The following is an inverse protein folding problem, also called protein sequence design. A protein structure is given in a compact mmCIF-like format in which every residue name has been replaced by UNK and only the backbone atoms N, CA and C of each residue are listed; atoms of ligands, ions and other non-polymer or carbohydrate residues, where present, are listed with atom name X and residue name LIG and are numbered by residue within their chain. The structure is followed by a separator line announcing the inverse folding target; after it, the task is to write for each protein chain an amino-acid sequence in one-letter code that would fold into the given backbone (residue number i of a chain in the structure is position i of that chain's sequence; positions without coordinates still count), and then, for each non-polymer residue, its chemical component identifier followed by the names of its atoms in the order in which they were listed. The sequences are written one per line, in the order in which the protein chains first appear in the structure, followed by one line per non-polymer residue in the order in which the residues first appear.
data_IF_654271939557
#
_entry.id   IF_654271939557
#
_cell.length_a   1.000
_cell.length_b   1.000
_cell.length_c   1.000
_cell.angle_alpha   90.00
_cell.angle_beta   90.00
_cell.angle_gamma   90.00
#
_symmetry.space_group_name_H-M   'P 1'
#
loop_
_entity.id
_entity.type
_entity.pdbx_description
1 polymer ?
#
# COMPACT_ATOMS: atom_id res chain seq x y z
N UNK A 1 -12.65 55.88 23.49
CA UNK A 1 -11.55 55.31 24.92
C UNK A 1 -11.75 53.98 23.98
N UNK A 2 -10.57 53.14 23.88
CA UNK A 2 -9.96 52.20 23.02
C UNK A 2 -10.26 51.12 23.40
N UNK A 3 -10.23 50.01 22.38
CA UNK A 3 -10.75 48.58 23.10
C UNK A 3 -9.32 48.11 23.89
N UNK A 4 -9.41 47.77 24.36
CA UNK A 4 -8.25 46.27 25.56
C UNK A 4 -8.53 45.32 24.90
N UNK A 5 -7.44 44.72 24.25
CA UNK A 5 -7.13 43.44 23.61
C UNK A 5 -6.50 42.74 24.75
N UNK A 6 -7.32 41.60 25.51
CA UNK A 6 -6.57 40.61 26.57
C UNK A 6 -5.80 39.77 26.05
N UNK A 7 -4.85 39.33 25.66
CA UNK A 7 -3.47 38.51 25.69
C UNK A 7 -3.95 37.06 26.24
N UNK A 8 -3.92 35.79 25.74
CA UNK A 8 -4.44 34.89 26.29
C UNK A 8 -2.70 34.11 26.38
N UNK A 9 -2.29 34.03 27.62
CA UNK A 9 -1.04 33.18 28.38
C UNK A 9 -1.36 31.51 27.98
N UNK A 10 -0.22 31.37 26.89
CA UNK A 10 -0.25 29.64 27.03
C UNK A 10 1.42 29.73 27.60
N UNK A 11 0.76 29.03 28.88
CA UNK A 11 1.91 28.41 29.81
C UNK A 11 2.46 27.09 28.53
N UNK A 12 3.93 27.51 28.25
CA UNK A 12 4.54 26.64 27.78
C UNK A 12 5.40 25.68 28.70
N UNK A 13 5.31 24.39 29.07
CA UNK A 13 6.07 23.78 29.79
C UNK A 13 7.67 23.53 29.07
N UNK A 14 8.84 24.64 29.65
CA UNK A 14 10.07 23.89 29.28
C UNK A 14 10.47 22.40 29.04
N UNK A 15 10.84 21.77 28.32
CA UNK A 15 11.26 20.59 28.62
C UNK A 15 12.49 20.47 27.35
N UNK A 16 13.55 20.40 28.32
CA UNK A 16 14.78 20.40 28.15
C UNK A 16 15.62 19.18 27.24
N UNK A 17 15.84 19.49 26.00
CA UNK A 17 16.64 18.99 25.09
C UNK A 17 16.70 17.63 24.61
N UNK A 18 16.55 17.27 23.30
CA UNK A 18 17.18 16.75 22.35
C UNK A 18 16.24 16.36 21.61
N UNK A 19 17.57 16.26 20.15
CA UNK A 19 17.22 16.73 18.75
C UNK A 19 16.52 16.09 17.47
N UNK A 20 15.97 16.46 16.66
CA UNK A 20 14.65 16.40 16.07
C UNK A 20 15.53 14.72 15.22
N UNK A 21 14.43 14.27 15.37
CA UNK A 21 13.34 13.16 14.88
C UNK A 21 12.19 13.66 14.16
N UNK A 22 11.56 13.62 13.44
CA UNK A 22 9.63 13.72 13.58
C UNK A 22 9.22 11.95 13.91
N UNK A 23 8.98 12.21 15.06
CA UNK A 23 8.01 11.06 16.02
C UNK A 23 7.16 10.39 15.03
N UNK A 24 7.62 9.48 14.12
CA UNK A 24 6.38 8.36 13.25
C UNK A 24 6.78 7.68 14.00
N UNK A 25 5.91 7.15 14.98
CA UNK A 25 5.67 5.89 15.67
C UNK A 25 5.94 4.87 14.83
N UNK A 26 6.63 3.97 14.59
CA UNK A 26 6.71 2.71 13.48
C UNK A 26 5.86 1.91 14.65
N UNK A 27 5.16 0.99 13.83
CA UNK A 27 3.92 0.08 14.54
C UNK A 27 4.81 -1.31 14.11
N UNK A 28 5.30 -1.54 15.75
CA UNK A 28 6.27 -2.76 15.49
C UNK A 28 5.26 -4.16 15.86
N UNK A 29 4.86 -5.02 15.01
CA UNK A 29 4.55 -6.66 15.55
C UNK A 29 5.44 -7.75 15.41
N UNK A 30 6.72 -7.38 15.55
CA UNK A 30 7.68 -7.93 15.88
C UNK A 30 8.47 -8.34 17.27
N UNK A 31 8.23 -9.37 17.57
CA UNK A 31 9.51 -9.64 18.73
C UNK A 31 10.86 -9.57 18.79
N UNK A 32 11.74 -9.46 19.58
CA UNK A 32 13.13 -9.06 19.53
C UNK A 32 13.95 -10.51 18.77
N UNK A 33 13.30 -11.78 18.69
CA UNK A 33 13.62 -12.54 18.19
C UNK A 33 13.10 -13.29 16.96
N UNK A 34 12.23 -12.04 16.07
CA UNK A 34 11.92 -11.84 14.94
C UNK A 34 10.48 -12.87 14.75
N UNK A 35 9.91 -13.42 16.36
CA UNK A 35 8.65 -14.06 15.65
C UNK A 35 7.36 -13.24 15.80
N UNK A 36 6.55 -13.24 15.13
CA UNK A 36 5.20 -12.91 14.77
C UNK A 36 4.54 -12.71 16.29
N UNK A 37 4.45 -11.07 16.81
CA UNK A 37 3.51 -11.00 17.90
C UNK A 37 2.19 -10.84 17.40
N UNK A 38 1.23 -11.90 17.79
CA UNK A 38 0.09 -12.04 17.24
C UNK A 38 -1.33 -11.24 17.85
N UNK A 39 -1.23 -10.54 19.16
CA UNK A 39 -2.10 -9.61 20.09
C UNK A 39 -1.27 -8.57 20.65
N UNK A 40 -2.19 -7.93 21.33
CA UNK A 40 -1.29 -6.39 22.54
C UNK A 40 -1.09 -5.74 21.74
N UNK A 41 0.03 -4.79 22.18
CA UNK A 41 -0.13 -2.95 22.18
C UNK A 41 1.10 -2.72 20.90
N UNK A 42 1.05 -2.63 19.63
CA UNK A 42 2.09 -2.30 18.85
C UNK A 42 3.39 -1.19 18.95
N UNK A 43 2.94 -0.61 20.25
CA UNK A 43 3.86 0.37 20.72
C UNK A 43 3.50 2.27 19.90
N UNK A 44 2.28 1.84 19.58
CA UNK A 44 1.57 3.38 18.63
C UNK A 44 0.03 3.31 18.85
N UNK A 45 -0.52 3.04 20.33
CA UNK A 45 -1.64 3.25 20.47
C UNK A 45 -2.84 1.75 19.64
N UNK A 46 -2.09 0.86 18.82
CA UNK A 46 -3.14 0.06 18.34
C UNK A 46 -2.40 -1.31 18.59
N UNK A 47 -3.12 -2.22 18.07
CA UNK A 47 -3.27 -3.49 18.55
C UNK A 47 -2.83 -4.13 17.07
N UNK A 48 -1.39 -5.24 17.24
CA UNK A 48 -1.04 -6.06 16.70
C UNK A 48 -2.28 -7.44 16.01
N UNK A 49 -3.22 -7.06 16.67
CA UNK A 49 -3.77 -8.34 16.35
C UNK A 49 -5.34 -8.97 18.05
N UNK A 50 -6.22 -9.36 17.74
CA UNK A 50 -7.15 -10.06 18.61
C UNK A 50 -6.67 -11.89 18.62
N UNK A 51 -6.97 -12.26 19.51
CA UNK A 51 -6.41 -13.83 19.86
C UNK A 51 -8.30 -14.35 19.44
N UNK A 52 -7.33 -15.49 19.07
CA UNK A 52 -8.66 -16.83 18.63
C UNK A 52 -9.19 -17.23 19.71
N UNK A 53 -10.80 -17.26 19.37
CA UNK A 53 -11.64 -18.28 20.49
C UNK A 53 -10.93 -19.03 21.38
N UNK A 54 -9.90 -20.32 20.73
CA UNK A 54 -9.63 -21.58 21.33
C UNK A 54 -8.64 -20.78 21.74
N UNK A 55 -8.09 -19.53 22.15
CA UNK A 55 -7.11 -19.18 22.78
C UNK A 55 -6.93 -17.52 23.53
N UNK A 56 -7.89 -16.78 24.08
CA UNK A 56 -8.72 -16.01 24.03
C UNK A 56 -7.58 -14.85 24.70
N UNK A 57 -6.58 -15.26 25.35
CA UNK A 57 -5.98 -14.80 26.48
C UNK A 57 -4.48 -13.95 25.69
N UNK A 58 -4.24 -12.61 25.47
CA UNK A 58 -3.06 -12.23 25.20
C UNK A 58 -2.04 -12.13 26.44
N UNK A 59 -0.40 -12.82 26.39
CA UNK A 59 -0.06 -12.65 27.00
C UNK A 59 1.30 -11.76 26.88
N UNK A 60 1.95 -11.60 28.09
CA UNK A 60 2.78 -9.99 27.79
C UNK A 60 3.66 -10.12 26.40
N UNK A 61 3.97 -10.87 26.06
CA UNK A 61 4.89 -11.80 24.93
C UNK A 61 4.15 -11.66 23.45
N UNK A 62 2.95 -10.97 23.66
CA UNK A 62 1.96 -11.09 22.81
C UNK A 62 1.71 -12.06 21.79
N UNK A 63 2.02 -13.30 22.64
CA UNK A 63 1.15 -14.45 22.12
C UNK A 63 -0.16 -14.92 22.70
N UNK A 64 -0.66 -15.42 22.00
CA UNK A 64 -2.55 -16.16 22.35
C UNK A 64 -2.38 -17.67 22.86
N UNK A 65 -2.49 -17.70 24.52
CA UNK A 65 -2.49 -18.84 24.83
C UNK A 65 -3.85 -19.25 25.06
N UNK A 66 -4.57 -20.59 25.33
CA UNK A 66 -5.67 -21.17 26.20
C UNK A 66 -5.31 -21.49 27.75
N UNK A 67 -5.08 -20.41 28.76
CA UNK A 67 -5.35 -20.45 29.97
C UNK A 67 -6.35 -20.34 30.54
N UNK A 68 -7.58 -21.60 29.82
CA UNK A 68 -8.63 -22.08 30.24
C UNK A 68 -8.36 -23.28 30.55
N UNK A 69 -8.21 -23.52 32.55
CA UNK A 69 -8.69 -24.67 33.35
C UNK A 69 -9.73 -24.92 33.39
N UNK A 70 -10.46 -26.38 32.85
CA UNK A 70 -11.87 -26.23 32.66
C UNK A 70 -12.25 -26.96 34.34
N UNK A 71 -13.27 -26.40 35.34
CA UNK A 71 -13.29 -26.42 36.66
C UNK A 71 -14.30 -27.82 36.77
N UNK A 72 -14.03 -28.77 36.44
CA UNK A 72 -14.63 -29.92 36.32
C UNK A 72 -15.12 -30.44 37.94
N UNK A 73 -14.00 -29.93 38.68
CA UNK A 73 -13.56 -30.74 39.83
C UNK A 73 -14.94 -30.81 40.86
N UNK A 74 -15.86 -31.64 41.19
CA UNK A 74 -16.86 -32.47 41.97
C UNK A 74 -18.22 -32.08 40.63
N UNK A 75 -18.03 -32.02 39.42
CA UNK A 75 -19.40 -31.73 38.85
C UNK A 75 -19.36 -33.07 37.64
N UNK A 76 -20.67 -33.83 37.87
CA UNK A 76 -21.13 -34.76 36.81
C UNK A 76 -21.45 -34.44 35.31
N UNK A 77 -21.61 -33.25 35.43
CA UNK A 77 -22.20 -32.32 33.99
C UNK A 77 -22.17 -30.90 34.37
N UNK A 78 -22.16 -30.06 33.24
CA UNK A 78 -22.72 -28.40 33.51
C UNK A 78 -21.24 -28.52 32.30
N UNK A 79 -21.49 -26.72 32.14
CA UNK A 79 -19.82 -26.22 31.78
C UNK A 79 -18.67 -25.72 32.44
N UNK A 80 -18.04 -25.90 31.95
CA UNK A 80 -16.47 -26.45 32.59
C UNK A 80 -16.29 -24.90 32.72
N UNK A 81 -16.79 -23.51 32.63
CA UNK A 81 -16.20 -22.21 32.75
C UNK A 81 -15.29 -22.12 31.79
N UNK A 82 -14.69 -22.65 30.04
CA UNK A 82 -14.27 -22.37 29.22
C UNK A 82 -15.02 -22.33 27.83
N UNK A 83 -16.22 -22.92 27.77
CA UNK A 83 -17.08 -22.81 26.61
C UNK A 83 -17.11 -24.21 26.69
N UNK A 84 -16.84 -25.36 27.08
CA UNK A 84 -17.19 -26.83 27.05
C UNK A 84 -17.52 -27.29 28.30
N UNK A 85 -18.22 -28.53 28.31
CA UNK A 85 -19.24 -29.20 29.49
C UNK A 85 -18.37 -30.60 30.21
N UNK A 86 -18.58 -29.82 31.28
CA UNK A 86 -17.48 -31.01 32.27
C UNK A 86 -18.99 -32.81 32.04
N UNK A 87 -19.03 -33.50 31.28
CA UNK A 87 -19.53 -34.63 31.19
C UNK A 87 -21.10 -34.51 30.95
N UNK A 88 -21.92 -35.60 30.61
CA UNK A 88 -23.06 -35.75 30.37
C UNK A 88 -24.06 -36.73 30.83
N UNK A 89 -24.82 -36.46 31.33
CA UNK A 89 -25.67 -37.03 32.24
C UNK A 89 -26.47 -38.23 31.44
N UNK A 90 -26.91 -39.53 31.80
CA UNK A 90 -27.79 -40.60 31.18
C UNK A 90 -29.38 -40.20 30.93
N UNK A 91 -29.54 -40.96 29.68
CA UNK A 91 -30.60 -40.33 28.94
C UNK A 91 -31.87 -40.46 30.05
N UNK A 92 -32.57 -39.39 30.16
CA UNK A 92 -33.70 -38.78 31.14
C UNK A 92 -33.53 -37.90 32.83
N UNK A 93 -32.46 -37.94 32.75
CA UNK A 93 -31.40 -37.20 33.55
C UNK A 93 -31.50 -36.11 33.19
N UNK A 94 -31.32 -34.89 34.16
CA UNK A 94 -30.88 -33.46 33.41
C UNK A 94 -29.63 -32.75 34.91
N UNK A 95 -29.28 -31.85 34.06
CA UNK A 95 -27.72 -30.79 35.00
C UNK A 95 -28.79 -30.40 35.74
N UNK A 96 -28.42 -30.72 37.30
CA UNK A 96 -28.66 -29.29 38.13
C UNK A 96 -27.61 -28.13 37.90
N UNK A 97 -27.98 -26.84 38.61
CA UNK A 97 -27.56 -25.95 38.98
C UNK A 97 -26.32 -25.95 39.31
N UNK A 98 -26.22 -27.24 40.38
CA UNK A 98 -24.99 -27.45 41.34
C UNK A 98 -24.06 -28.60 40.26
N UNK A 99 -23.94 -28.99 39.18
CA UNK A 99 -23.91 -29.97 38.57
C UNK A 99 -23.58 -30.95 38.62
N UNK A 100 -25.05 -31.42 38.97
CA UNK A 100 -25.02 -33.00 39.43
C UNK A 100 -26.54 -33.33 38.70
N UNK A 101 -26.35 -34.72 38.19
CA UNK A 101 -27.35 -35.56 37.35
C UNK A 101 -28.64 -36.05 38.17
N UNK A 102 -29.66 -34.99 37.75
CA UNK A 102 -31.02 -35.49 38.64
C UNK A 102 -32.27 -35.76 37.82
N UNK A 103 -32.83 -36.62 38.45
CA UNK A 103 -33.91 -37.43 37.86
C UNK A 103 -35.40 -36.54 38.40
N UNK A 104 -36.14 -35.63 36.64
CA UNK A 104 -37.22 -34.81 37.82
C UNK A 104 -36.40 -33.59 37.68
N UNK A 105 -36.68 -32.72 36.45
CA UNK A 105 -36.62 -31.20 36.40
C UNK A 105 -37.79 -30.63 36.33
N UNK A 106 -38.38 -29.93 36.84
CA UNK A 106 -39.93 -29.19 36.69
C UNK A 106 -39.82 -27.67 36.15
N UNK A 107 -40.00 -27.47 34.62
CA UNK A 107 -39.72 -26.86 33.55
C UNK A 107 -40.33 -25.23 34.04
N UNK A 108 -39.45 -24.55 34.52
CA UNK A 108 -40.20 -23.31 34.50
C UNK A 108 -40.26 -22.10 33.57
N UNK A 109 -41.12 -22.02 32.72
CA UNK A 109 -41.35 -20.73 31.98
C UNK A 109 -41.70 -19.46 32.87
N UNK A 110 -41.78 -19.32 33.90
CA UNK A 110 -41.98 -18.28 34.20
C UNK A 110 -41.00 -17.22 34.87
N UNK A 111 -40.56 -15.96 35.12
CA UNK A 111 -39.86 -15.68 35.59
C UNK A 111 -39.93 -15.07 37.01
N UNK A 112 -38.39 -14.60 37.54
CA UNK A 112 -38.84 -14.29 38.86
C UNK A 112 -40.18 -13.12 39.66
N UNK A 113 -40.26 -12.39 38.17
CA UNK A 113 -41.38 -11.56 38.15
C UNK A 113 -42.94 -11.84 38.59
N UNK A 114 -43.19 -13.15 37.54
CA UNK A 114 -44.21 -13.62 37.38
C UNK A 114 -45.13 -14.03 36.42
N UNK A 115 -43.86 -13.12 35.73
CA UNK A 115 -44.33 -13.11 33.81
C UNK A 115 -43.70 -14.34 33.11
N UNK A 116 -44.70 -14.49 32.09
CA UNK A 116 -44.66 -16.22 31.66
C UNK A 116 -43.60 -16.05 30.33
N UNK A 117 -42.77 -16.57 29.73
CA UNK A 117 -41.89 -16.59 28.89
C UNK A 117 -42.16 -17.08 27.55
N UNK A 118 -41.76 -16.17 26.52
CA UNK A 118 -42.16 -16.98 25.59
C UNK A 118 -41.28 -17.53 24.67
N UNK A 119 -39.55 -17.66 25.43
CA UNK A 119 -38.69 -18.15 24.48
C UNK A 119 -37.84 -18.35 25.32
N UNK A 120 -36.85 -18.96 25.35
CA UNK A 120 -35.45 -19.23 25.96
C UNK A 120 -35.48 -20.36 27.24
N UNK A 121 -34.54 -20.88 27.74
CA UNK A 121 -34.37 -22.23 28.68
C UNK A 121 -35.68 -21.93 29.91
N UNK A 122 -35.44 -23.23 29.79
CA UNK A 122 -36.63 -23.92 30.71
C UNK A 122 -36.02 -24.36 32.15
N UNK A 123 -34.63 -24.36 32.35
CA UNK A 123 -34.32 -25.03 32.78
C UNK A 123 -33.95 -26.42 32.99
N UNK A 124 -34.72 -27.03 32.20
CA UNK A 124 -34.49 -28.89 32.01
C UNK A 124 -34.18 -29.35 30.68
N UNK A 125 -32.80 -27.93 29.96
CA UNK A 125 -32.69 -28.95 28.10
C UNK A 125 -33.58 -28.68 27.46
N UNK A 126 -34.71 -27.94 28.26
CA UNK A 126 -35.57 -27.80 26.82
C UNK A 126 -36.18 -26.02 26.67
N UNK A 127 -37.13 -25.30 26.18
CA UNK A 127 -37.07 -23.98 26.02
C UNK A 127 -38.58 -23.46 26.26
N UNK A 128 -38.77 -22.62 26.72
CA UNK A 128 -40.22 -22.42 26.82
C UNK A 128 -41.18 -21.56 25.43
N UNK A 129 -40.16 -22.08 24.55
CA UNK A 129 -40.98 -21.53 23.23
C UNK A 129 -40.09 -20.90 22.42
N UNK A 130 -40.76 -20.49 21.03
CA UNK A 130 -39.85 -20.31 20.13
C UNK A 130 -40.23 -19.14 19.57
N UNK A 131 -39.11 -18.09 19.55
CA UNK A 131 -39.54 -16.48 18.43
C UNK A 131 -39.89 -16.79 16.88
N UNK A 132 -40.68 -16.04 16.72
CA UNK A 132 -40.70 -15.72 15.11
C UNK A 132 -40.04 -15.20 14.45
N UNK A 133 -40.02 -15.59 12.92
CA UNK A 133 -38.62 -15.15 12.17
C UNK A 133 -38.17 -13.81 12.03
N UNK A 134 -37.52 -13.28 12.69
CA UNK A 134 -36.56 -11.95 12.90
C UNK A 134 -37.23 -11.54 13.99
N UNK A 135 -37.06 -12.36 15.36
CA UNK A 135 -37.54 -11.91 16.99
C UNK A 135 -36.60 -12.92 17.49
N UNK A 136 -35.76 -12.23 18.25
CA UNK A 136 -34.68 -12.93 19.32
C UNK A 136 -34.98 -13.14 20.29
N UNK A 137 -34.66 -14.41 21.07
CA UNK A 137 -34.65 -14.26 22.53
C UNK A 137 -34.17 -13.23 23.56
N UNK A 138 -34.90 -12.27 23.72
CA UNK A 138 -34.38 -11.34 25.35
C UNK A 138 -33.94 -11.92 26.22
N UNK A 139 -32.96 -11.16 26.84
CA UNK A 139 -32.31 -12.00 28.87
C UNK A 139 -33.72 -11.86 29.41
N UNK A 140 -34.68 -11.06 29.02
CA UNK A 140 -35.77 -11.43 30.15
C UNK A 140 -36.49 -12.62 29.40
N UNK A 141 -36.33 -13.38 28.62
CA UNK A 141 -37.35 -14.59 27.74
C UNK A 141 -38.66 -13.88 27.13
N UNK A 142 -38.95 -12.96 26.70
CA UNK A 142 -39.61 -12.17 25.78
C UNK A 142 -39.07 -12.36 24.09
N UNK A 143 -39.43 -12.51 23.48
CA UNK A 143 -39.03 -12.18 21.92
C UNK A 143 -39.33 -10.20 21.66
N UNK A 144 -38.19 -10.52 21.10
CA UNK A 144 -37.64 -8.85 20.54
C UNK A 144 -37.36 -8.46 19.36
N UNK A 145 -37.62 -7.56 18.98
CA UNK A 145 -36.95 -7.10 18.28
C UNK A 145 -35.49 -7.10 17.56
N UNK A 146 -34.57 -7.66 17.50
CA UNK A 146 -32.98 -6.98 18.09
C UNK A 146 -32.56 -6.11 16.59
N UNK A 147 -33.00 -6.08 15.61
CA UNK A 147 -32.94 -5.26 14.86
C UNK A 147 -33.93 -4.62 13.89
N UNK A 148 -34.14 -3.34 14.10
CA UNK A 148 -35.16 -2.38 12.96
C UNK A 148 -34.67 -2.32 11.61
N UNK A 149 -34.92 -2.77 10.66
CA UNK A 149 -34.87 -2.92 9.30
C UNK A 149 -34.57 -1.42 8.73
N UNK A 150 -33.14 -1.49 8.36
CA UNK A 150 -32.67 0.30 7.75
C UNK A 150 -33.48 0.24 6.26
N UNK A 151 -34.60 0.63 5.94
CA UNK A 151 -35.16 0.60 4.70
C UNK A 151 -35.36 2.44 4.12
N UNK A 152 -35.92 3.04 5.28
CA UNK A 152 -35.69 4.26 5.04
C UNK A 152 -35.15 4.79 3.87
N UNK A 153 -35.78 5.19 2.81
CA UNK A 153 -35.25 5.34 1.00
C UNK A 153 -34.61 4.44 0.09
N UNK A 154 -34.60 3.23 0.43
CA UNK A 154 -34.32 2.00 -0.16
C UNK A 154 -35.66 1.43 -0.97
N UNK A 155 -35.66 1.27 -2.02
CA UNK A 155 -36.67 0.34 -2.83
C UNK A 155 -36.17 -1.25 -3.10
N UNK A 156 -35.05 -1.64 -2.95
CA UNK A 156 -34.48 -3.22 -2.43
C UNK A 156 -33.32 -3.07 -1.58
N UNK A 157 -32.58 -4.27 -1.99
CA UNK A 157 -31.18 -4.46 -0.86
C UNK A 157 -31.51 -4.87 0.24
N UNK A 158 -30.41 -4.95 1.11
CA UNK A 158 -30.60 -5.36 2.37
C UNK A 158 -30.80 -4.33 3.14
N UNK A 159 -31.70 -5.02 4.65
CA UNK A 159 -32.23 -4.23 5.31
C UNK A 159 -31.31 -3.91 6.82
N UNK A 160 -29.90 -4.40 7.14
CA UNK A 160 -29.12 -4.20 7.43
C UNK A 160 -29.05 -5.21 9.24
N UNK A 161 -30.78 -6.09 8.92
CA UNK A 161 -31.28 -7.57 9.83
C UNK A 161 -31.04 -8.57 9.46
N UNK A 162 -30.34 -8.53 8.28
CA UNK A 162 -30.38 -10.44 7.31
C UNK A 162 -31.62 -10.46 6.62
N UNK A 163 -32.72 -8.91 6.92
CA UNK A 163 -33.70 -9.41 5.64
C UNK A 163 -33.21 -8.21 4.25
N UNK A 164 -34.42 -7.84 3.52
CA UNK A 164 -34.33 -7.22 2.60
C UNK A 164 -35.51 -6.29 2.67
N UNK A 165 -34.77 -4.68 2.09
CA UNK A 165 -35.91 -4.04 1.83
C UNK A 165 -37.21 -3.96 0.69
N UNK A 166 -37.19 -4.45 0.04
CA UNK A 166 -37.66 -4.67 -1.39
C UNK A 166 -36.91 -5.31 -2.45
N UNK A 167 -38.18 -5.80 -3.44
CA UNK A 167 -37.16 -6.16 -4.94
C UNK A 167 -37.43 -5.65 -6.12
N UNK A 168 -36.74 -5.34 -7.30
CA UNK A 168 -37.10 -4.70 -8.04
C UNK A 168 -37.84 -5.03 -9.08
N UNK A 169 -38.56 -4.48 -10.10
CA UNK A 169 -39.31 -5.12 -10.94
C UNK A 169 -38.29 -5.94 -12.00
N UNK A 170 -38.91 -6.78 -12.64
CA UNK A 170 -38.50 -6.91 -13.92
C UNK A 170 -38.09 -6.24 -14.69
N UNK A 171 -36.15 -6.30 -15.21
CA UNK A 171 -35.75 -5.56 -15.89
C UNK A 171 -34.53 -4.57 -15.29
N UNK A 172 -35.34 -4.61 -13.69
CA UNK A 172 -34.31 -3.45 -12.80
C UNK A 172 -33.62 -3.98 -11.97
N UNK A 173 -32.53 -3.53 -12.18
CA UNK A 173 -31.03 -4.46 -11.04
C UNK A 173 -31.24 -3.41 -9.94
N UNK A 174 -31.05 -3.53 -8.71
CA UNK A 174 -31.03 -3.05 -7.32
C UNK A 174 -29.60 -2.39 -7.75
N UNK A 175 -29.19 -1.33 -7.16
CA UNK A 175 -27.62 -0.55 -7.30
C UNK A 175 -27.34 -0.67 -5.39
N UNK A 176 -26.08 -0.15 -5.32
CA UNK A 176 -25.34 -0.07 -3.79
C UNK A 176 -26.26 0.95 -3.06
N UNK A 177 -26.60 1.98 -3.85
CA UNK A 177 -27.63 2.73 -2.62
C UNK A 177 -29.12 2.52 -2.80
N UNK A 178 -29.71 1.70 -3.05
CA UNK A 178 -30.54 0.90 -2.55
C UNK A 178 -32.15 1.01 -3.26
N UNK A 179 -31.91 1.29 -4.75
CA UNK A 179 -32.64 1.94 -5.35
C UNK A 179 -32.09 1.42 -7.13
N UNK A 180 -33.88 0.93 -7.60
CA UNK A 180 -33.92 0.25 -8.52
C UNK A 180 -33.64 0.81 -9.93
N UNK A 181 -32.83 0.40 -10.54
CA UNK A 181 -32.65 1.29 -11.79
C UNK A 181 -32.32 0.28 -12.93
N UNK A 182 -32.63 0.55 -14.08
CA UNK A 182 -33.18 -0.13 -15.54
C UNK A 182 -31.87 -0.73 -16.05
N UNK A 183 -31.95 -1.90 -16.31
CA UNK A 183 -30.47 -2.36 -16.61
C UNK A 183 -30.34 -1.76 -17.94
N UNK A 184 -28.81 -1.45 -17.74
CA UNK A 184 -28.79 -0.62 -18.95
C UNK A 184 -28.45 -1.59 -19.85
N UNK A 185 -29.34 -1.13 -20.99
CA UNK A 185 -29.11 -2.40 -22.23
C UNK A 185 -28.30 -2.29 -23.33
N UNK A 186 -27.34 -3.16 -24.12
CA UNK A 186 -26.36 -2.76 -24.39
C UNK A 186 -26.51 -2.36 -25.97
N UNK A 187 -26.08 -1.20 -26.87
CA UNK A 187 -27.03 -1.27 -28.32
C UNK A 187 -25.57 -1.36 -28.78
N UNK A 188 -25.71 -2.36 -29.74
CA UNK A 188 -24.73 -2.48 -30.44
C UNK A 188 -25.24 -2.64 -32.00
N UNK A 189 -26.79 -1.86 -32.36
CA UNK A 189 -26.74 -1.87 -33.57
C UNK A 189 -26.04 -1.42 -34.54
N UNK A 190 -25.85 -1.67 -35.17
CA UNK A 190 -24.62 -1.48 -36.46
C UNK A 190 -23.55 -1.11 -36.05
N UNK A 191 -22.68 -2.03 -35.00
CA UNK A 191 -21.46 -1.62 -34.45
C UNK A 191 -20.80 -3.42 -34.52
N UNK A 192 -20.05 -3.07 -35.06
CA UNK A 192 -18.94 -4.58 -34.84
C UNK A 192 -17.62 -3.97 -33.74
N UNK A 193 -17.84 -3.36 -33.44
CA UNK A 193 -16.72 -2.77 -32.31
C UNK A 193 -17.53 -1.62 -31.80
N UNK A 194 -16.18 -1.49 -30.21
CA UNK A 194 -16.86 -0.08 -29.47
C UNK A 194 -17.65 -0.39 -28.57
N UNK A 195 -17.85 0.62 -27.81
CA UNK A 195 -18.89 0.88 -27.13
C UNK A 195 -20.01 0.62 -27.12
N UNK A 196 -20.38 -0.28 -25.85
CA UNK A 196 -22.01 -0.49 -25.92
C UNK A 196 -23.25 -0.05 -25.54
N UNK A 197 -22.63 1.15 -24.84
CA UNK A 197 -23.52 2.20 -24.17
C UNK A 197 -23.67 2.30 -22.87
N UNK A 198 -23.17 0.97 -22.23
CA UNK A 198 -23.50 0.34 -20.88
C UNK A 198 -21.95 -0.81 -20.26
N UNK A 199 -21.08 0.22 -20.37
CA UNK A 199 -19.65 0.12 -19.76
C UNK A 199 -19.08 -1.34 -20.86
N UNK A 200 -19.61 -1.91 -20.97
CA UNK A 200 -19.58 -3.10 -22.29
C UNK A 200 -18.50 -2.69 -23.90
N UNK A 201 -18.65 -3.43 -24.49
CA UNK A 201 -18.30 -3.41 -25.87
C UNK A 201 -18.77 -4.52 -27.05
N UNK A 202 -19.31 -3.72 -28.06
CA UNK A 202 -19.82 -3.95 -28.64
C UNK A 202 -19.20 -5.58 -30.07
N UNK A 203 -17.94 -5.86 -29.75
CA UNK A 203 -16.80 -6.63 -29.96
C UNK A 203 -15.50 -5.92 -30.36
N UNK A 204 -14.56 -6.49 -30.93
CA UNK A 204 -13.36 -6.47 -31.09
C UNK A 204 -12.84 -6.56 -32.29
N UNK A 205 -11.71 -5.17 -33.14
CA UNK A 205 -11.30 -5.81 -34.54
C UNK A 205 -10.43 -6.71 -34.51
N UNK A 206 -10.34 -7.19 -35.88
CA UNK A 206 -9.23 -8.01 -35.79
C UNK A 206 -7.60 -7.95 -36.01
N UNK A 207 -6.77 -8.42 -36.14
CA UNK A 207 -5.38 -8.03 -36.12
C UNK A 207 -4.82 -7.06 -37.35
N UNK A 208 -4.92 -6.01 -37.27
CA UNK A 208 -3.88 -5.23 -38.60
C UNK A 208 -5.48 -4.11 -38.36
N UNK A 209 -6.68 -3.67 -37.54
CA UNK A 209 -7.87 -3.23 -37.93
C UNK A 209 -8.12 -2.11 -37.07
N UNK A 210 -9.28 -0.88 -36.68
CA UNK A 210 -8.73 0.28 -35.86
C UNK A 210 -10.39 0.17 -35.66
N UNK A 211 -11.21 -0.15 -34.78
CA UNK A 211 -12.43 0.55 -34.56
C UNK A 211 -12.98 2.32 -34.77
N UNK A 212 -13.50 2.72 -35.61
CA UNK A 212 -13.95 3.56 -36.47
C UNK A 212 -15.38 3.94 -36.45
N UNK A 213 -15.74 4.96 -35.79
CA UNK A 213 -17.55 4.93 -35.80
C UNK A 213 -18.46 3.49 -35.38
N UNK A 214 -17.80 2.56 -34.91
CA UNK A 214 -18.22 1.20 -34.23
C UNK A 214 -18.27 0.32 -35.78
N UNK A 215 -17.15 0.56 -36.99
CA UNK A 215 -16.70 -0.03 -38.01
C UNK A 215 -15.56 -1.10 -37.36
N UNK A 216 -15.10 -2.30 -37.85
CA UNK A 216 -13.65 -2.56 -38.21
C UNK A 216 -12.61 -2.01 -39.46
N UNK A 217 -12.36 -0.94 -39.54
CA UNK A 217 -11.63 -0.44 -40.75
C UNK A 217 -10.33 -1.02 -40.99
N UNK A 218 -9.90 -1.69 -41.86
CA UNK A 218 -8.16 -1.43 -42.46
C UNK A 218 -7.70 -0.12 -41.97
N UNK A 219 -6.87 -0.10 -41.29
CA UNK A 219 -6.01 1.09 -41.01
C UNK A 219 -4.60 1.21 -42.14
N UNK A 220 -4.66 1.37 -43.37
CA UNK A 220 -3.23 1.49 -43.99
C UNK A 220 -2.60 2.22 -42.60
N UNK A 221 -1.36 1.48 -42.71
CA UNK A 221 -0.53 1.74 -41.12
C UNK A 221 -1.16 2.44 -39.74
N UNK A 222 -2.47 2.90 -39.73
CA UNK A 222 -2.58 3.56 -38.60
C UNK A 222 -1.91 4.71 -37.73
N UNK A 223 -1.20 4.11 -36.00
CA UNK A 223 -0.10 5.05 -35.77
C UNK A 223 0.91 4.29 -35.95
N UNK A 224 1.43 3.44 -37.25
CA UNK A 224 2.70 3.10 -36.95
C UNK A 224 3.15 3.99 -37.42
N UNK A 225 4.74 4.24 -36.80
CA UNK A 225 5.83 5.40 -37.96
C UNK A 225 6.27 4.64 -38.72
N UNK A 226 6.61 5.59 -40.49
CA UNK A 226 7.04 5.41 -41.32
C UNK A 226 8.05 4.14 -40.78
N UNK A 227 9.06 4.53 -39.86
CA UNK A 227 10.06 4.31 -39.13
C UNK A 227 10.38 2.70 -38.14
N UNK A 228 8.96 2.00 -38.16
CA UNK A 228 8.58 0.84 -37.70
C UNK A 228 8.24 1.26 -36.03
N UNK A 229 8.33 0.78 -34.74
CA UNK A 229 7.85 0.93 -33.62
C UNK A 229 8.53 -0.46 -32.89
N UNK A 230 9.01 -0.53 -31.62
CA UNK A 230 9.07 -1.48 -31.33
C UNK A 230 7.94 -1.58 -30.03
N UNK A 231 7.48 -2.86 -29.32
CA UNK A 231 6.79 -2.94 -28.30
C UNK A 231 7.80 -4.44 -27.66
N UNK A 232 8.62 -3.79 -26.69
CA UNK A 232 9.57 -4.83 -26.23
C UNK A 232 10.84 -5.65 -27.16
N UNK A 233 10.51 -7.06 -27.10
CA UNK A 233 11.14 -7.35 -28.54
C UNK A 233 10.11 -7.45 -30.00
N UNK A 234 9.14 -7.08 -29.79
CA UNK A 234 8.35 -7.10 -30.95
C UNK A 234 8.59 -5.91 -31.59
N UNK A 235 9.00 -5.72 -33.29
CA UNK A 235 8.98 -4.89 -34.19
C UNK A 235 8.05 -4.86 -34.84
N UNK A 236 7.26 -3.83 -35.17
CA UNK A 236 6.16 -3.42 -36.09
C UNK A 236 6.45 -2.59 -36.70
N UNK A 237 6.42 -3.42 -38.35
CA UNK A 237 6.42 -2.25 -39.31
C UNK A 237 5.48 -1.87 -40.27
N UNK A 238 5.57 -0.96 -41.22
CA UNK A 238 4.34 -0.38 -42.03
C UNK A 238 5.30 -0.50 -43.23
N UNK A 239 5.21 -1.59 -44.57
CA UNK A 239 5.49 -0.80 -45.65
C UNK A 239 4.24 -0.91 -47.04
N UNK A 240 3.95 0.11 -47.59
CA UNK A 240 3.04 0.03 -48.88
C UNK A 240 1.76 -0.22 -48.14
N UNK A 241 1.20 -0.07 -46.67
CA UNK A 241 0.02 0.28 -46.19
C UNK A 241 -0.27 -1.26 -45.84
N UNK A 242 1.06 -2.20 -45.83
CA UNK A 242 0.78 -3.47 -45.18
C UNK A 242 1.65 -3.56 -43.54
N UNK A 243 0.99 -3.69 -42.93
CA UNK A 243 1.77 -3.77 -41.14
C UNK A 243 2.26 -5.30 -41.39
N UNK A 244 3.52 -5.60 -40.81
CA UNK A 244 4.37 -6.69 -40.57
C UNK A 244 4.79 -6.56 -39.23
N UNK A 245 4.78 -7.66 -38.30
CA UNK A 245 5.57 -7.65 -37.37
C UNK A 245 6.32 -9.45 -36.90
N UNK A 246 7.64 -9.04 -36.41
CA UNK A 246 8.34 -10.16 -36.03
C UNK A 246 9.19 -10.15 -34.82
N UNK A 247 9.24 -10.81 -34.05
CA UNK A 247 9.94 -11.16 -32.81
C UNK A 247 10.48 -10.92 -32.67
N UNK A 248 11.62 -10.19 -32.55
CA UNK A 248 13.71 -10.51 -32.71
C UNK A 248 13.82 -11.42 -31.73
N UNK A 249 13.27 -11.85 -30.54
CA UNK A 249 13.77 -12.63 -29.53
C UNK A 249 13.59 -13.86 -30.65
N UNK A 250 12.71 -14.52 -31.08
CA UNK A 250 13.01 -15.59 -31.73
C UNK A 250 14.52 -15.77 -32.62
N UNK A 251 14.94 -14.75 -33.03
CA UNK A 251 16.77 -15.14 -33.48
C UNK A 251 17.48 -14.60 -32.62
N UNK A 252 17.45 -14.66 -31.27
CA UNK A 252 18.08 -14.02 -30.29
C UNK A 252 18.84 -12.29 -30.31
N UNK A 253 17.91 -11.73 -30.86
CA UNK A 253 18.03 -10.18 -31.30
C UNK A 253 17.11 -9.47 -30.32
N UNK A 254 17.32 -8.08 -30.15
CA UNK A 254 16.68 -7.04 -30.16
C UNK A 254 16.45 -6.15 -31.14
N UNK A 255 14.90 -5.64 -30.66
CA UNK A 255 14.31 -4.65 -31.20
C UNK A 255 14.70 -3.32 -31.18
N UNK A 256 15.77 -3.08 -32.18
CA UNK A 256 16.42 -1.09 -31.67
C UNK A 256 16.66 -0.72 -32.77
N UNK A 257 17.12 0.81 -32.41
CA UNK A 257 16.54 1.82 -33.29
C UNK A 257 17.82 1.93 -34.06
N UNK A 258 18.18 1.25 -35.44
CA UNK A 258 19.46 1.63 -36.20
C UNK A 258 19.81 3.14 -36.87
N UNK A 259 20.43 3.72 -36.32
CA UNK A 259 21.01 5.11 -36.61
C UNK A 259 21.40 5.20 -37.87
N UNK A 260 21.99 4.19 -38.53
CA UNK A 260 22.68 4.00 -40.06
C UNK A 260 21.28 4.31 -40.60
N UNK A 261 20.34 2.68 -40.46
CA UNK A 261 19.50 2.56 -41.17
C UNK A 261 18.06 3.43 -41.02
N UNK A 262 18.38 4.25 -40.24
CA UNK A 262 16.65 5.70 -39.67
C UNK A 262 15.95 4.94 -39.28
N UNK A 263 15.64 3.53 -39.16
CA UNK A 263 14.20 3.00 -38.54
C UNK A 263 15.00 2.16 -37.61
N UNK A 264 13.29 1.50 -36.99
CA UNK A 264 13.93 0.51 -35.85
C UNK A 264 13.91 -1.04 -36.57
N UNK A 265 14.85 -2.03 -36.09
CA UNK A 265 15.53 -3.34 -36.76
C UNK A 265 15.93 -4.08 -35.54
N UNK A 266 15.59 -5.60 -36.24
CA UNK A 266 16.16 -6.51 -34.84
C UNK A 266 17.22 -6.76 -35.69
N UNK A 267 18.73 -6.07 -34.37
CA UNK A 267 20.04 -6.77 -34.37
C UNK A 267 20.05 -6.35 -32.84
N UNK A 268 21.39 -7.21 -33.04
CA UNK A 268 22.33 -7.15 -31.69
C UNK A 268 22.20 -5.97 -30.79
N UNK A 269 22.29 -6.37 -29.54
CA UNK A 269 22.83 -5.46 -28.74
C UNK A 269 24.02 -4.42 -29.29
N UNK A 270 24.32 -2.85 -29.73
CA UNK A 270 25.38 -2.73 -29.78
C UNK A 270 26.14 -2.92 -28.65
N UNK A 271 27.10 -3.54 -28.62
CA UNK A 271 28.52 -3.71 -27.54
C UNK A 271 28.56 -1.79 -27.06
N UNK A 272 28.02 -1.65 -26.04
CA UNK A 272 28.37 -0.24 -25.58
C UNK A 272 29.88 0.30 -25.31
N UNK A 273 30.03 0.81 -26.03
CA UNK A 273 31.93 2.09 -26.21
C UNK A 273 31.90 3.03 -25.29
N UNK A 274 32.42 2.81 -24.04
CA UNK A 274 32.77 3.45 -23.40
C UNK A 274 32.99 4.80 -23.65
N UNK A 275 32.38 5.93 -23.37
CA UNK A 275 33.15 7.46 -23.76
C UNK A 275 33.18 8.21 -22.75
N UNK A 276 34.97 7.98 -23.19
CA UNK A 276 35.89 8.68 -21.47
C UNK A 276 36.22 9.86 -22.35
N UNK A 277 36.41 10.71 -23.68
CA UNK A 277 36.60 11.51 -24.32
C UNK A 277 36.93 12.70 -23.50
N UNK A 278 37.67 13.58 -22.99
CA UNK A 278 37.72 14.48 -22.13
C UNK A 278 36.97 14.42 -20.94
N UNK A 279 36.86 13.34 -19.76
CA UNK A 279 36.25 12.81 -18.99
C UNK A 279 37.61 12.90 -18.27
N UNK A 280 37.69 13.50 -17.05
CA UNK A 280 38.81 13.50 -15.98
C UNK A 280 37.68 12.47 -14.99
N UNK A 281 36.53 12.33 -15.14
CA UNK A 281 36.12 11.45 -14.02
C UNK A 281 34.26 11.42 -14.42
N UNK A 282 33.99 10.82 -13.70
CA UNK A 282 32.48 10.44 -14.01
C UNK A 282 31.54 9.37 -14.84
N UNK A 283 30.55 9.32 -15.69
CA UNK A 283 30.26 8.13 -16.12
C UNK A 283 30.71 7.86 -17.52
N UNK A 284 30.72 6.64 -17.80
CA UNK A 284 31.33 5.84 -19.24
C UNK A 284 29.86 6.05 -20.36
N UNK A 285 28.55 6.16 -19.78
CA UNK A 285 27.96 5.72 -20.52
C UNK A 285 27.45 4.90 -20.64
N UNK A 286 27.93 3.40 -20.14
CA UNK A 286 27.68 2.15 -20.37
C UNK A 286 27.91 1.22 -18.72
N UNK A 287 27.51 2.38 -17.69
CA UNK A 287 27.29 1.42 -16.44
C UNK A 287 28.75 1.70 -15.87
N UNK A 288 29.85 2.03 -16.08
CA UNK A 288 30.78 2.26 -16.14
C UNK A 288 31.06 3.41 -16.29
N UNK A 289 32.40 4.00 -15.12
CA UNK A 289 33.29 5.33 -14.69
C UNK A 289 34.29 5.27 -15.67
N UNK A 290 34.79 6.86 -15.77
CA UNK A 290 36.09 7.53 -16.56
C UNK A 290 36.65 8.01 -15.18
N UNK A 291 37.61 7.70 -15.33
CA UNK A 291 38.58 8.10 -14.69
C UNK A 291 38.11 8.17 -12.95
N UNK A 292 38.58 8.54 -12.08
CA UNK A 292 38.79 9.01 -10.40
C UNK A 292 39.73 10.53 -10.58
N UNK A 293 38.79 10.78 -9.17
CA UNK A 293 39.24 12.15 -8.67
C UNK A 293 39.88 11.88 -7.78
N UNK A 294 41.49 13.05 -7.05
CA UNK A 294 41.88 12.76 -5.90
C UNK A 294 41.50 12.92 -4.50
N UNK A 295 41.53 12.28 -3.62
CA UNK A 295 40.94 11.74 -2.49
C UNK A 295 40.15 13.27 -2.19
N UNK A 296 38.57 13.06 -1.93
CA UNK A 296 38.20 14.34 -1.29
C UNK A 296 37.86 15.46 -2.29
N UNK A 297 37.84 15.47 -3.67
CA UNK A 297 37.43 16.27 -4.67
C UNK A 297 36.21 15.69 -5.34
N UNK A 298 35.29 16.32 -5.99
CA UNK A 298 33.67 16.29 -5.84
C UNK A 298 34.02 15.80 -7.76
N UNK A 299 33.04 15.11 -8.35
CA UNK A 299 33.29 14.93 -9.61
C UNK A 299 31.90 15.91 -10.19
N UNK A 300 32.35 16.63 -11.01
CA UNK A 300 30.93 17.71 -11.38
C UNK A 300 31.12 17.53 -12.98
N UNK A 301 29.89 17.43 -13.55
CA UNK A 301 30.31 17.50 -15.02
C UNK A 301 31.50 16.78 -15.77
N UNK A 302 31.65 16.15 -15.32
CA UNK A 302 32.99 15.30 -16.02
C UNK A 302 34.42 15.59 -15.47
N UNK A 303 34.17 16.61 -14.95
CA UNK A 303 35.38 17.32 -14.43
C UNK A 303 35.79 17.12 -12.75
N UNK A 304 37.09 16.90 -12.30
CA UNK A 304 37.26 16.64 -10.88
C UNK A 304 37.57 18.38 -10.21
N UNK A 305 36.23 18.60 -9.49
CA UNK A 305 36.08 19.86 -8.43
C UNK A 305 36.99 19.94 -7.42
N UNK A 306 38.01 20.79 -6.97
CA UNK A 306 38.81 20.69 -6.02
C UNK A 306 37.79 20.85 -4.49
N UNK A 307 37.46 20.37 -3.69
CA UNK A 307 37.02 20.96 -2.43
C UNK A 307 37.93 20.78 -1.37
N UNK A 308 37.07 22.15 -0.42
CA UNK A 308 37.99 22.69 0.49
C UNK A 308 37.99 21.41 1.61
N UNK A 309 39.47 21.18 2.39
CA UNK A 309 39.23 20.52 3.44
C UNK A 309 40.42 19.01 2.35
N UNK A 310 40.25 18.61 1.08
CA UNK A 310 40.36 17.69 0.42
C UNK A 310 42.08 17.60 0.68
N UNK A 311 43.02 16.55 -0.11
CA UNK A 311 43.94 16.27 -0.58
C UNK A 311 44.84 17.20 -1.64
N UNK A 312 45.68 17.70 -1.67
CA UNK A 312 46.29 18.63 -2.34
C UNK A 312 46.34 18.59 -3.75
N UNK A 313 46.12 17.08 -3.93
CA UNK A 313 46.05 16.39 -5.26
C UNK A 313 47.36 17.62 -6.60
N UNK A 314 46.61 17.42 -7.62
CA UNK A 314 47.87 17.89 -8.36
C UNK A 314 48.05 19.66 -8.15
N UNK A 315 47.41 20.20 -6.73
CA UNK A 315 47.42 21.53 -6.62
C UNK A 315 48.93 21.55 -5.12
N UNK A 316 49.47 20.92 -5.22
CA UNK A 316 50.65 20.14 -4.07
C UNK A 316 51.92 21.24 -3.79
N UNK A 317 51.81 22.58 -4.33
CA UNK A 317 52.60 23.45 -4.41
C UNK A 317 52.16 24.64 -3.68
N UNK A 318 53.25 25.57 -2.94
CA UNK A 318 53.30 27.02 -2.42
C UNK A 318 52.81 28.01 -3.49
N UNK A 319 52.58 27.86 -4.48
CA UNK A 319 52.56 28.84 -5.66
C UNK A 319 51.06 29.04 -6.04
N UNK A 320 50.20 28.10 -5.63
CA UNK A 320 48.41 28.38 -5.27
C UNK A 320 47.94 28.29 -6.82
N UNK A 321 46.48 27.80 -7.43
CA UNK A 321 46.10 27.64 -8.46
C UNK A 321 44.85 28.53 -8.88
N UNK A 322 44.68 28.94 -9.62
CA UNK A 322 43.31 29.36 -10.14
C UNK A 322 42.64 28.82 -10.73
N UNK A 323 41.29 28.81 -10.28
CA UNK A 323 40.30 28.14 -10.92
C UNK A 323 38.97 29.18 -10.89
N UNK A 324 38.55 29.86 -12.16
CA UNK A 324 38.26 31.23 -12.22
C UNK A 324 38.60 32.33 -11.06
N UNK A 325 38.16 32.95 -10.42
CA UNK A 325 38.33 34.07 -9.34
C UNK A 325 38.47 33.35 -8.32
N UNK A 326 38.39 31.93 -8.06
CA UNK A 326 38.75 30.85 -6.69
C UNK A 326 40.20 30.87 -6.83
N UNK A 327 41.39 31.59 -6.11
CA UNK A 327 42.70 30.96 -5.20
C UNK A 327 42.39 29.76 -4.65
N UNK A 328 43.04 28.38 -4.95
CA UNK A 328 43.18 27.27 -4.30
C UNK A 328 44.93 26.86 -3.87
N UNK A 329 45.08 26.27 -2.85
CA UNK A 329 46.63 26.53 -2.16
C UNK A 329 46.62 25.13 -1.73
N UNK A 330 47.84 24.50 -1.09
CA UNK A 330 47.98 23.83 -0.29
C UNK A 330 49.16 24.37 0.80
N UNK A 331 48.55 23.89 2.00
CA UNK A 331 48.95 23.57 3.54
C UNK A 331 49.27 22.27 4.31
N UNK A 332 50.14 22.04 4.47
CA UNK A 332 50.43 20.48 5.36
C UNK A 332 49.47 19.66 4.23
N UNK A 333 49.56 19.48 3.57
CA UNK A 333 49.07 18.44 2.44
C UNK A 333 47.05 18.53 2.45
N UNK A 334 46.58 19.75 3.18
CA UNK A 334 45.45 20.13 3.14
C UNK A 334 45.27 21.00 1.96
N UNK A 335 43.85 21.01 0.78
CA UNK A 335 43.63 21.78 0.21
C UNK A 335 42.80 22.97 0.99
N UNK A 336 42.70 24.16 0.64
CA UNK A 336 42.60 25.59 1.02
C UNK A 336 42.29 26.27 -0.48
N UNK A 337 40.84 27.25 -0.15
CA UNK A 337 40.76 28.23 -1.26
C UNK A 337 40.52 29.29 -0.16
N UNK A 338 40.87 30.44 -0.98
CA UNK A 338 40.38 31.81 -1.26
C UNK A 338 39.45 32.27 -2.31
N UNK A 339 38.51 32.83 -2.11
CA UNK A 339 37.67 33.32 -3.40
C UNK A 339 37.99 34.99 -3.58
N UNK A 340 38.53 35.48 -4.27
CA UNK A 340 39.29 36.73 -4.57
C UNK A 340 37.71 37.26 -5.23
N UNK A 341 37.12 36.78 -5.90
CA UNK A 341 35.87 37.53 -6.26
C UNK A 341 34.72 38.07 -5.17
N UNK A 342 34.75 37.38 -3.91
CA UNK A 342 34.19 37.53 -3.03
C UNK A 342 35.46 38.98 -2.04
N UNK A 343 36.17 39.33 -2.29
CA UNK A 343 37.43 40.42 -2.21
C UNK A 343 37.01 41.27 -3.09
N UNK A 344 36.37 41.53 -4.52
CA UNK A 344 36.69 42.23 -5.75
C UNK A 344 37.68 42.25 -6.21
N UNK A 345 38.34 41.39 -5.93
CA UNK A 345 39.90 40.54 -6.72
C UNK A 345 40.05 39.79 -7.83
N UNK A 346 40.46 39.59 -8.85
CA UNK A 346 40.84 38.47 -10.04
C UNK A 346 42.05 37.94 -9.04
N UNK A 347 41.74 36.50 -9.33
CA UNK A 347 42.79 35.50 -9.04
C UNK A 347 44.11 35.42 -10.63
N UNK A 348 44.73 36.13 -9.70
CA UNK A 348 46.46 36.09 -10.50
C UNK A 348 47.45 35.53 -10.26
N UNK A 349 48.51 35.98 -11.39
CA UNK A 349 49.68 35.60 -10.79
C UNK A 349 50.56 36.57 -10.51
N UNK A 350 51.07 36.62 -9.35
CA UNK A 350 52.04 37.58 -8.85
C UNK A 350 53.32 37.36 -9.50
N UNK A 351 54.32 37.99 -10.17
CA UNK A 351 55.23 37.54 -10.50
C UNK A 351 56.45 38.26 -9.53
N UNK A 352 56.23 39.13 -8.14
CA UNK A 352 56.78 39.24 -7.68
C UNK A 352 57.17 38.41 -5.93
N UNK A 353 55.87 37.61 -6.27
CA UNK A 353 55.84 36.78 -5.13
C UNK A 353 56.13 35.27 -5.73
N UNK A 354 56.06 35.10 -7.51
CA UNK A 354 56.24 33.85 -8.09
C UNK A 354 54.82 33.05 -7.33
N UNK A 355 53.52 33.52 -7.32
CA UNK A 355 52.32 32.74 -6.96
C UNK A 355 51.23 33.34 -7.25
N UNK A 356 50.24 32.66 -7.55
CA UNK A 356 49.58 32.70 -7.18
C UNK A 356 48.50 33.89 -6.05
N UNK A 357 47.82 34.97 -6.19
CA UNK A 357 46.90 35.74 -5.11
C UNK A 357 45.53 35.78 -5.48
N UNK A 358 45.21 36.60 -4.62
CA UNK A 358 43.88 37.11 -5.15
C UNK A 358 44.36 39.01 -5.75
N UNK A 359 44.38 39.44 -6.48
CA UNK A 359 44.58 40.68 -6.98
C UNK A 359 44.00 42.01 -7.59
#
# INVERSE_FOLDING_TARGET
MPIDTAEVSQDVPTDSGDNGAEDICIPDCQLPDGTPRICGPNGCGYICGICPFDAPKCTEDGQCVDECLPQCEGLACGPDGCGNVCGFCNPGEFCSDEGQCTTGCDPSCTNEDGTERQCGPDGCDSVCGVCDDGFLCGQSGQCVIDCIPQCEGKNCGPDECGGLCGLCLEDFICKDDGLCYQECVPDCTEKNCGSDGCAGTCGYCGFGEDCVEGQCESVTCGSIPAFGKCDGTILTQCDQGIVSSQDCAENGLLCLWDPDAGHYTCMEEPECVPDCEDKACGSDGCGGDCGFCPTGWACETNDCIPTEGATCGPFGGSAGHCVGDVLWFCVGGVLYSDDCGAQNTSCGFDPSQGKNECL
#
